data_IF_084810586085
#
_entry.id   IF_084810586085
#
_cell.length_a   1.000
_cell.length_b   1.000
_cell.length_c   1.000
_cell.angle_alpha   90.00
_cell.angle_beta   90.00
_cell.angle_gamma   90.00
#
_symmetry.space_group_name_H-M   'P 1'
#
loop_
_entity.id
_entity.type
_entity.pdbx_description
1 polymer ?
#
# COMPACT_ATOMS: atom_id res chain seq x y z
N UNK A 1 -7.07 -1.67 -41.05
CA UNK A 1 -6.88 -2.77 -39.92
C UNK A 1 -7.91 -2.22 -38.73
N UNK A 2 -9.76 -2.98 -38.68
CA UNK A 2 -10.06 -2.64 -38.11
C UNK A 2 -9.75 -3.29 -36.97
N UNK A 3 -9.48 -2.13 -36.04
CA UNK A 3 -9.33 -2.93 -34.21
C UNK A 3 -10.65 -3.40 -33.75
N UNK A 4 -11.33 -4.91 -33.96
CA UNK A 4 -12.13 -5.10 -33.13
C UNK A 4 -12.20 -4.65 -31.51
N UNK A 5 -13.44 -3.81 -31.37
CA UNK A 5 -13.98 -3.35 -30.04
C UNK A 5 -13.62 -5.10 -28.62
N UNK A 6 -13.30 -4.95 -27.99
CA UNK A 6 -13.64 -6.22 -26.93
C UNK A 6 -14.60 -6.55 -26.67
N UNK A 7 -15.38 -7.55 -26.95
CA UNK A 7 -16.53 -7.77 -26.85
C UNK A 7 -16.92 -7.42 -24.55
N UNK A 8 -18.17 -6.71 -24.36
CA UNK A 8 -18.51 -6.44 -22.68
C UNK A 8 -17.95 -7.60 -21.81
N UNK A 9 -17.91 -8.87 -22.29
CA UNK A 9 -17.54 -9.96 -21.82
C UNK A 9 -16.01 -10.12 -21.80
N UNK A 10 -15.25 -9.92 -22.44
CA UNK A 10 -13.85 -9.80 -22.43
C UNK A 10 -13.23 -8.81 -21.26
N UNK A 11 -13.64 -7.68 -21.36
CA UNK A 11 -13.67 -6.68 -20.64
C UNK A 11 -14.11 -6.70 -19.25
N UNK A 12 -14.63 -7.72 -18.90
CA UNK A 12 -15.38 -7.97 -17.48
C UNK A 12 -14.01 -8.94 -16.95
N UNK A 13 -14.23 -10.05 -17.92
CA UNK A 13 -13.42 -10.96 -17.65
C UNK A 13 -12.10 -10.73 -17.30
N UNK A 14 -11.21 -10.02 -18.13
CA UNK A 14 -10.18 -9.18 -17.19
C UNK A 14 -10.18 -8.69 -16.74
N UNK A 15 -11.02 -7.49 -16.22
CA UNK A 15 -11.02 -6.91 -14.88
C UNK A 15 -10.81 -7.93 -14.00
N UNK A 16 -11.73 -8.65 -14.07
CA UNK A 16 -11.79 -10.34 -13.06
C UNK A 16 -10.50 -10.72 -12.40
N UNK A 17 -9.98 -11.27 -13.93
CA UNK A 17 -8.72 -12.03 -13.52
C UNK A 17 -7.65 -11.13 -12.72
N UNK A 18 -7.61 -9.76 -13.62
CA UNK A 18 -6.76 -8.73 -12.67
C UNK A 18 -6.85 -8.57 -11.16
N UNK A 19 -7.99 -8.64 -11.03
CA UNK A 19 -8.66 -7.80 -9.60
C UNK A 19 -8.15 -9.27 -8.77
N UNK A 20 -8.43 -10.57 -9.00
CA UNK A 20 -8.09 -11.42 -8.05
C UNK A 20 -6.58 -11.64 -8.40
N UNK A 21 -5.63 -11.73 -9.26
CA UNK A 21 -4.42 -11.80 -9.34
C UNK A 21 -3.74 -10.21 -8.02
N UNK A 22 -4.63 -9.83 -8.41
CA UNK A 22 -4.01 -8.42 -7.52
C UNK A 22 -4.15 -9.07 -5.78
N UNK A 23 -5.01 -9.45 -5.60
CA UNK A 23 -5.95 -9.82 -4.16
C UNK A 23 -5.31 -11.21 -3.88
N UNK A 24 -4.43 -12.06 -4.88
CA UNK A 24 -3.34 -12.96 -4.17
C UNK A 24 -1.96 -12.69 -3.97
N UNK A 25 -1.43 -11.44 -4.87
CA UNK A 25 -0.53 -10.91 -4.40
C UNK A 25 -0.32 -9.95 -3.32
N UNK A 26 -1.13 -9.17 -2.72
CA UNK A 26 -1.88 -8.71 -1.58
C UNK A 26 -1.62 -9.96 0.28
N UNK A 27 -2.23 -11.15 -0.60
CA UNK A 27 -2.16 -12.16 0.39
C UNK A 27 -1.07 -12.80 0.42
N UNK A 28 -0.18 -13.19 -0.30
CA UNK A 28 1.02 -13.63 -1.22
C UNK A 28 2.02 -12.67 0.02
N UNK A 29 2.13 -11.27 -0.63
CA UNK A 29 2.72 -10.44 0.52
C UNK A 29 2.37 -10.43 2.27
N UNK A 30 1.08 -10.74 2.26
CA UNK A 30 1.32 -10.70 3.59
C UNK A 30 1.52 -11.78 4.55
N UNK A 31 1.67 -12.84 4.04
CA UNK A 31 2.38 -14.31 4.13
C UNK A 31 3.83 -14.35 4.05
N UNK A 32 4.96 -13.81 3.23
CA UNK A 32 5.81 -13.41 3.36
C UNK A 32 6.22 -12.55 3.91
N UNK A 33 5.69 -11.32 4.27
CA UNK A 33 6.02 -10.71 5.57
C UNK A 33 5.61 -11.41 7.20
N UNK A 34 4.47 -11.96 7.44
CA UNK A 34 4.76 -12.94 8.46
C UNK A 34 5.77 -14.01 8.58
N UNK A 35 6.29 -14.73 7.59
CA UNK A 35 7.29 -15.67 7.61
C UNK A 35 8.53 -14.83 7.57
N UNK A 36 8.94 -13.89 7.29
CA UNK A 36 10.30 -13.02 7.11
C UNK A 36 10.29 -12.41 8.69
N UNK A 37 9.13 -12.10 9.22
CA UNK A 37 9.02 -11.75 10.84
C UNK A 37 9.27 -12.59 11.69
N UNK A 38 8.46 -13.76 11.41
CA UNK A 38 8.97 -15.35 12.45
C UNK A 38 9.44 -15.76 12.53
N UNK A 39 10.26 -15.81 11.31
CA UNK A 39 11.44 -16.33 11.53
C UNK A 39 13.15 -15.96 12.33
N UNK A 40 13.06 -14.65 12.63
CA UNK A 40 14.35 -13.87 12.94
C UNK A 40 14.94 -13.56 12.01
N UNK A 41 14.62 -13.57 10.81
CA UNK A 41 15.61 -13.18 10.13
C UNK A 41 15.87 -11.95 9.54
N UNK A 42 15.22 -10.97 10.20
CA UNK A 42 15.12 -9.36 10.04
C UNK A 42 14.04 -8.64 10.82
N UNK A 43 14.75 -7.73 11.30
CA UNK A 43 14.04 -6.43 11.89
C UNK A 43 12.66 -5.86 11.12
N UNK A 44 11.75 -5.87 11.65
CA UNK A 44 10.85 -5.07 10.83
C UNK A 44 11.30 -4.01 9.69
N UNK A 45 12.05 -3.10 10.43
CA UNK A 45 12.50 -1.73 10.06
C UNK A 45 13.29 -2.13 8.92
N UNK A 46 14.67 -2.80 8.96
CA UNK A 46 15.20 -2.72 8.08
C UNK A 46 14.50 -4.13 6.56
N UNK A 47 13.44 -4.78 7.26
CA UNK A 47 12.64 -5.61 5.99
C UNK A 47 12.05 -4.27 5.49
N UNK A 48 11.43 -3.48 6.08
CA UNK A 48 10.87 -2.55 5.09
C UNK A 48 11.85 -1.95 3.81
N UNK A 49 12.62 -1.96 4.11
CA UNK A 49 13.84 -1.24 3.37
C UNK A 49 14.29 -1.97 2.14
N UNK A 50 14.49 -3.43 2.89
CA UNK A 50 14.41 -4.26 2.09
C UNK A 50 13.13 -4.48 0.92
N UNK A 51 12.66 -4.72 0.84
CA UNK A 51 11.03 -4.01 0.25
C UNK A 51 11.10 -2.75 -0.31
N UNK A 52 11.29 -1.78 -0.26
CA UNK A 52 11.31 -0.55 -0.96
C UNK A 52 12.40 -0.96 -1.69
N UNK A 53 13.47 -1.11 -1.24
CA UNK A 53 14.68 -1.19 -2.07
C UNK A 53 14.60 -2.66 -3.61
N UNK A 54 13.84 -3.79 -3.02
CA UNK A 54 13.56 -4.83 -4.17
C UNK A 54 12.49 -4.03 -4.88
N UNK A 55 11.11 -3.31 -4.67
CA UNK A 55 10.59 -2.90 -5.77
C UNK A 55 10.99 -1.79 -6.28
N UNK A 56 11.88 -0.91 -6.02
CA UNK A 56 12.91 0.25 -7.04
C UNK A 56 13.65 -0.30 -7.97
N UNK A 57 14.17 -1.76 -7.26
CA UNK A 57 15.14 -2.60 -8.62
C UNK A 57 14.47 -3.00 -9.68
N UNK A 58 13.27 -3.83 -9.45
CA UNK A 58 12.42 -4.47 -10.25
C UNK A 58 12.01 -3.44 -10.88
N UNK A 59 10.87 -2.51 -10.16
CA UNK A 59 10.12 -1.74 -11.28
C UNK A 59 11.51 -0.69 -12.01
N UNK A 60 12.27 -0.14 -11.90
CA UNK A 60 13.08 0.16 -13.02
C UNK A 60 13.55 -0.27 -13.95
N UNK A 61 14.38 -1.62 -13.55
CA UNK A 61 14.37 -2.71 -14.55
C UNK A 61 13.43 -2.86 -15.59
N UNK A 62 11.91 -3.29 -15.43
CA UNK A 62 10.85 -3.33 -15.91
C UNK A 62 10.67 -1.86 -16.77
N UNK A 63 10.80 -1.10 -16.53
CA UNK A 63 10.85 0.25 -16.84
C UNK A 63 11.81 0.33 -17.98
N UNK A 64 12.82 0.56 -17.46
CA UNK A 64 14.40 -0.01 -18.24
C UNK A 64 14.08 -0.45 -19.90
N UNK A 65 13.56 -2.06 -19.24
CA UNK A 65 13.47 -3.03 -20.26
C UNK A 65 12.44 -2.59 -21.42
N UNK A 66 11.17 -1.99 -21.04
CA UNK A 66 10.32 -1.56 -21.96
C UNK A 66 10.66 -0.37 -22.47
N UNK A 67 12.03 0.52 -22.65
CA UNK A 67 12.16 1.60 -22.94
C UNK A 67 11.51 2.76 -22.38
N UNK A 68 10.79 2.79 -21.05
CA UNK A 68 10.42 3.84 -20.66
C UNK A 68 11.62 4.68 -20.05
N UNK A 69 11.14 5.92 -19.19
CA UNK A 69 12.23 6.75 -18.73
C UNK A 69 11.80 6.68 -16.93
N UNK A 70 12.15 7.34 -16.04
CA UNK A 70 12.35 7.72 -14.68
C UNK A 70 11.97 8.68 -14.59
N UNK A 71 10.89 9.45 -14.29
CA UNK A 71 10.61 10.82 -13.98
C UNK A 71 10.84 11.13 -12.89
N UNK A 72 12.18 11.19 -12.39
CA UNK A 72 12.48 11.54 -10.69
C UNK A 72 12.56 13.06 -9.82
N UNK A 73 12.07 13.76 -11.03
CA UNK A 73 12.43 14.95 -10.51
C UNK A 73 11.20 15.83 -10.86
N UNK A 74 9.81 15.07 -11.23
CA UNK A 74 9.05 15.44 -11.69
C UNK A 74 8.02 15.76 -10.01
N UNK A 75 7.24 17.22 -9.71
CA UNK A 75 6.74 17.73 -8.27
C UNK A 75 5.51 16.94 -7.78
N UNK A 76 4.99 15.37 -8.66
CA UNK A 76 4.20 14.47 -7.99
C UNK A 76 5.21 13.29 -7.33
N UNK A 77 6.40 13.84 -7.62
CA UNK A 77 7.33 12.74 -6.67
C UNK A 77 7.24 12.99 -5.21
N UNK A 78 6.82 13.96 -4.90
CA UNK A 78 7.14 15.09 -3.31
C UNK A 78 5.89 14.02 -2.56
N UNK A 79 4.37 14.45 -3.30
CA UNK A 79 3.28 13.75 -2.59
C UNK A 79 3.72 11.91 -3.11
N UNK A 80 3.92 11.23 -3.80
CA UNK A 80 3.64 10.22 -4.24
C UNK A 80 5.02 9.35 -3.24
N UNK A 81 6.48 9.55 -3.41
CA UNK A 81 7.32 9.21 -2.38
C UNK A 81 7.12 9.28 -1.13
N UNK A 82 6.34 10.62 -0.54
CA UNK A 82 6.44 10.57 0.84
C UNK A 82 5.44 9.92 1.58
N UNK A 83 4.47 10.15 0.47
CA UNK A 83 3.48 9.38 1.21
C UNK A 83 3.09 7.74 0.86
N UNK A 84 4.46 7.10 0.41
CA UNK A 84 5.11 5.73 0.11
C UNK A 84 5.64 5.59 1.78
N UNK A 85 6.70 6.65 1.53
CA UNK A 85 7.45 6.51 2.68
C UNK A 85 6.67 6.34 4.04
N UNK A 86 6.05 7.49 4.38
CA UNK A 86 5.07 7.22 5.20
C UNK A 86 3.95 6.19 5.67
N UNK A 87 3.72 5.76 4.76
CA UNK A 87 2.95 4.24 4.49
C UNK A 87 4.20 2.99 5.32
N UNK A 88 5.16 3.11 4.69
CA UNK A 88 6.11 2.04 4.52
C UNK A 88 6.68 2.08 5.95
N UNK A 89 7.10 3.39 6.40
CA UNK A 89 7.20 3.68 8.12
C UNK A 89 6.33 3.24 9.56
N UNK A 90 5.47 4.18 8.63
CA UNK A 90 4.60 4.23 9.87
C UNK A 90 3.90 2.52 10.19
N UNK A 91 3.49 1.75 8.87
CA UNK A 91 3.25 0.41 9.16
C UNK A 91 4.58 -0.55 9.82
N UNK A 92 5.75 0.20 9.54
CA UNK A 92 6.60 -1.08 9.78
C UNK A 92 6.67 -1.29 11.34
N UNK A 93 6.71 0.26 11.57
CA UNK A 93 7.20 0.81 12.99
C UNK A 93 5.35 0.04 13.88
N UNK A 94 4.75 0.20 13.22
CA UNK A 94 3.08 0.09 14.10
C UNK A 94 3.01 -1.35 14.43
N UNK A 95 3.35 -2.30 13.58
CA UNK A 95 3.74 -4.03 13.66
C UNK A 95 4.64 -4.44 14.96
N UNK A 96 5.61 -3.44 15.77
CA UNK A 96 6.37 -3.83 16.56
C UNK A 96 5.19 -4.01 18.14
N UNK A 97 4.25 -3.55 17.91
CA UNK A 97 3.49 -3.41 19.07
C UNK A 97 1.84 -3.63 18.73
N UNK A 98 1.55 -3.54 17.71
CA UNK A 98 0.06 -3.96 16.91
C UNK A 98 -0.06 -5.54 16.63
N UNK A 99 -1.04 -6.10 17.06
CA UNK A 99 -1.56 -7.53 16.46
C UNK A 99 -2.00 -7.33 14.97
N UNK A 100 -1.18 -7.92 14.33
CA UNK A 100 -1.55 -8.19 12.80
C UNK A 100 -2.66 -8.27 12.30
N UNK A 101 -3.89 -9.00 13.20
CA UNK A 101 -5.11 -8.42 12.67
C UNK A 101 -5.79 -7.45 12.58
N UNK A 102 -5.43 -6.23 14.25
CA UNK A 102 -6.13 -5.24 14.52
C UNK A 102 -5.33 -4.29 13.51
N UNK A 103 -4.09 -4.17 13.14
CA UNK A 103 -3.54 -3.40 12.60
C UNK A 103 -4.03 -3.41 11.38
N UNK A 104 -4.17 -4.36 10.90
CA UNK A 104 -4.68 -4.75 8.78
C UNK A 104 -6.34 -4.16 8.97
N UNK A 105 -7.15 -4.07 10.12
CA UNK A 105 -8.32 -4.03 10.41
C UNK A 105 -8.27 -1.82 10.67
N UNK A 106 -7.70 -1.81 11.12
CA UNK A 106 -7.02 0.30 11.45
C UNK A 106 -6.63 0.50 9.99
N UNK A 107 -5.81 -0.30 9.30
CA UNK A 107 -5.20 0.19 8.03
C UNK A 107 -5.94 0.35 6.85
N UNK A 108 -6.87 -0.68 6.81
CA UNK A 108 -7.99 -0.85 5.18
C UNK A 108 -9.09 0.20 5.84
N UNK A 109 -9.60 0.07 7.33
CA UNK A 109 -10.50 1.15 7.43
C UNK A 109 -10.24 2.74 6.96
N UNK A 110 -9.12 2.82 7.80
CA UNK A 110 -8.37 4.72 7.44
C UNK A 110 -8.46 4.45 6.08
N UNK A 111 -7.89 3.62 5.41
CA UNK A 111 -7.39 3.74 3.90
C UNK A 111 -9.13 4.04 2.92
N UNK A 112 -9.85 3.23 3.29
CA UNK A 112 -11.33 3.40 2.71
C UNK A 112 -12.09 4.59 3.10
N UNK A 113 -11.90 5.16 4.53
CA UNK A 113 -12.63 6.44 4.67
C UNK A 113 -11.69 7.13 4.26
N UNK A 114 -10.35 7.67 4.24
CA UNK A 114 -9.83 8.69 3.51
C UNK A 114 -10.02 8.94 1.62
N UNK A 115 -9.90 7.68 1.46
CA UNK A 115 -10.22 7.86 -0.24
C UNK A 115 -11.76 8.78 -0.09
N UNK A 116 -12.58 7.73 0.20
CA UNK A 116 -14.14 8.17 0.43
C UNK A 116 -14.33 9.90 0.84
N UNK A 117 -13.77 10.29 1.69
CA UNK A 117 -13.23 11.98 2.19
C UNK A 117 -13.26 12.27 0.92
N UNK A 118 -11.68 12.05 0.39
CA UNK A 118 -11.28 13.02 -0.61
C UNK A 118 -12.05 12.89 -2.02
N UNK A 119 -12.87 11.63 -2.13
CA UNK A 119 -13.59 11.56 -2.88
C UNK A 119 -14.64 12.51 -3.20
N UNK A 120 -15.40 12.51 -1.76
CA UNK A 120 -16.66 13.71 -1.73
C UNK A 120 -16.23 15.33 -1.79
N UNK A 121 -15.24 15.36 -1.40
CA UNK A 121 -14.55 16.78 -1.18
C UNK A 121 -14.05 17.20 -3.25
N UNK A 122 -14.02 16.05 -3.43
CA UNK A 122 -13.53 16.37 -4.83
C UNK A 122 -14.21 16.13 -6.11
N UNK A 123 -16.09 16.21 -5.57
CA UNK A 123 -16.94 16.15 -6.25
C UNK A 123 -16.93 14.82 -7.09
N UNK A 124 -16.46 14.09 -6.74
CA UNK A 124 -16.87 12.12 -7.10
C UNK A 124 -17.25 11.19 -5.29
N UNK A 125 -17.84 12.19 -5.09
CA UNK A 125 -18.46 11.38 -3.77
C UNK A 125 -18.81 10.28 -4.25
N UNK A 126 -18.78 9.01 -3.03
CA UNK A 126 -19.25 7.71 -2.93
C UNK A 126 -20.56 7.32 -3.70
N UNK A 127 -20.79 6.58 -4.10
CA UNK A 127 -22.26 6.07 -4.60
C UNK A 127 -22.59 5.42 -3.09
N UNK A 128 -24.19 5.06 -2.80
CA UNK A 128 -24.53 4.23 -1.82
C UNK A 128 -24.22 3.00 -2.01
N UNK A 129 -24.00 2.43 -2.80
CA UNK A 129 -23.66 0.87 -3.30
C UNK A 129 -21.93 0.37 -2.86
N UNK A 130 -21.30 1.52 -3.14
CA UNK A 130 -20.55 1.86 -2.13
C UNK A 130 -20.01 1.66 -0.97
N UNK A 131 -20.38 2.36 -0.52
CA UNK A 131 -20.22 2.31 1.14
C UNK A 131 -20.72 1.43 1.47
N UNK A 132 -22.22 0.70 0.68
CA UNK A 132 -22.77 -0.06 1.36
C UNK A 132 -21.80 -1.89 1.43
N UNK A 133 -21.17 -1.82 0.05
CA UNK A 133 -19.96 -2.79 -0.37
C UNK A 133 -18.75 -2.42 0.64
N UNK A 134 -18.25 -1.34 0.92
CA UNK A 134 -17.26 -0.94 1.94
C UNK A 134 -17.49 -1.11 3.15
N UNK A 135 -19.05 -1.19 3.60
CA UNK A 135 -19.57 -1.66 5.15
C UNK A 135 -19.61 -2.93 4.94
N UNK A 136 -20.27 -3.77 4.58
CA UNK A 136 -19.55 -5.35 4.54
C UNK A 136 -18.49 -5.98 4.27
N UNK A 137 -17.67 -5.15 3.58
CA UNK A 137 -16.02 -5.46 3.09
C UNK A 137 -15.50 -5.47 4.72
N UNK A 138 -15.15 -4.34 5.29
CA UNK A 138 -14.58 -3.89 6.52
C UNK A 138 -15.17 -4.53 7.62
N UNK A 139 -16.95 -4.91 7.94
CA UNK A 139 -17.92 -5.61 8.82
C UNK A 139 -17.05 -6.99 8.76
N UNK A 140 -16.83 -7.67 7.39
CA UNK A 140 -16.32 -8.99 7.05
C UNK A 140 -15.15 -9.10 7.68
N UNK A 141 -13.96 -7.98 7.25
CA UNK A 141 -12.86 -8.02 7.51
C UNK A 141 -12.59 -8.34 9.60
N UNK A 142 -13.13 -7.00 9.85
CA UNK A 142 -13.78 -7.12 11.42
C UNK A 142 -13.97 -8.40 12.03
N UNK A 143 -15.06 -9.15 11.55
CA UNK A 143 -15.70 -10.47 12.34
C UNK A 143 -14.35 -11.57 11.70
N UNK A 144 -13.84 -11.23 10.86
CA UNK A 144 -12.75 -12.49 10.58
C UNK A 144 -11.59 -12.16 11.68
N UNK A 145 -10.86 -10.92 11.71
CA UNK A 145 -9.86 -10.56 12.33
C UNK A 145 -10.11 -9.78 13.99
N UNK A 146 -11.27 -10.15 14.30
CA UNK A 146 -11.59 -10.04 15.49
C UNK A 146 -11.34 -10.81 16.67
N UNK A 147 -10.15 -10.09 17.87
CA UNK A 147 -9.15 -11.21 18.45
C UNK A 147 -10.15 -11.84 19.65
N UNK A 148 -10.06 -12.94 19.51
CA UNK A 148 -10.56 -13.80 20.72
C UNK A 148 -9.83 -13.50 22.17
N UNK A 149 -9.75 -12.64 22.48
CA UNK A 149 -9.17 -12.26 23.75
C UNK A 149 -9.08 -10.62 24.13
N UNK A 150 -8.71 -10.18 25.25
CA UNK A 150 -8.33 -9.09 25.99
C UNK A 150 -7.37 -8.00 24.93
N UNK A 151 -7.57 -7.30 24.40
CA UNK A 151 -7.02 -6.89 23.47
C UNK A 151 -6.28 -5.62 24.32
N UNK A 152 -4.83 -5.36 24.18
CA UNK A 152 -4.25 -3.81 25.17
C UNK A 152 -4.12 -4.07 23.51
N UNK A 153 -4.28 -2.56 23.48
CA UNK A 153 -4.20 -1.44 22.13
C UNK A 153 -3.12 -0.29 22.22
N UNK A 154 -1.69 -0.74 21.91
CA UNK A 154 -0.53 -0.01 22.35
C UNK A 154 -1.37 1.51 20.92
N UNK A 155 -1.31 2.64 22.13
CA UNK A 155 -1.94 4.19 21.19
C UNK A 155 -1.07 4.30 20.38
N UNK A 156 0.68 4.23 20.20
CA UNK A 156 1.23 4.44 19.46
C UNK A 156 1.16 4.14 18.11
N UNK A 157 1.31 3.00 17.93
CA UNK A 157 1.10 1.44 17.13
C UNK A 157 -0.02 1.98 16.54
N UNK A 158 -1.44 2.46 17.05
CA UNK A 158 -2.45 2.11 16.88
C UNK A 158 -2.62 3.78 15.77
N UNK A 159 -1.82 5.10 16.01
CA UNK A 159 -1.78 6.50 15.32
C UNK A 159 -1.12 5.91 14.37
N UNK A 160 0.19 5.53 14.46
CA UNK A 160 1.32 4.77 12.93
C UNK A 160 0.48 4.02 12.53
N UNK A 161 -0.76 3.33 12.84
CA UNK A 161 -1.21 2.65 11.75
C UNK A 161 -1.97 3.40 10.53
N UNK A 162 -2.87 4.58 11.91
CA UNK A 162 -3.47 5.51 11.13
C UNK A 162 -3.08 5.91 10.02
N UNK A 163 -1.72 6.63 10.80
CA UNK A 163 -0.42 7.58 9.90
C UNK A 163 -0.65 6.64 8.10
N UNK A 164 -0.08 5.60 8.63
CA UNK A 164 0.26 4.65 7.41
C UNK A 164 -1.08 4.56 6.22
N UNK A 165 -2.31 3.88 6.45
CA UNK A 165 -3.64 4.34 6.07
C UNK A 165 -3.78 5.34 5.03
N UNK A 166 -3.44 6.73 5.80
CA UNK A 166 -3.71 8.04 4.94
C UNK A 166 -2.53 8.20 3.95
N UNK A 167 -1.56 7.94 4.25
CA UNK A 167 -0.39 7.65 3.30
C UNK A 167 -0.27 6.54 2.18
N UNK A 168 -1.01 5.01 2.22
CA UNK A 168 -1.40 4.85 1.25
C UNK A 168 -2.37 5.02 0.74
N UNK A 169 -3.50 5.42 1.06
CA UNK A 169 -4.59 5.93 0.34
C UNK A 169 -4.00 7.99 -0.34
N UNK A 170 -3.23 8.95 0.31
CA UNK A 170 -2.71 9.50 -0.91
C UNK A 170 -2.10 9.10 -2.00
N UNK A 171 -0.86 7.97 -0.92
CA UNK A 171 -0.08 7.18 -2.70
C UNK A 171 -1.59 6.80 -3.61
N UNK A 172 -2.14 6.20 -3.42
CA UNK A 172 -3.26 5.47 -4.19
C UNK A 172 -3.71 6.56 -5.13
N UNK A 173 -4.31 7.88 -4.44
CA UNK A 173 -4.92 8.96 -5.28
C UNK A 173 -3.90 9.54 -6.07
N UNK A 174 -2.94 10.03 -5.39
CA UNK A 174 -1.68 10.55 -6.74
C UNK A 174 -1.33 9.43 -7.60
N UNK A 175 -1.23 8.37 -7.67
CA UNK A 175 -1.26 7.43 -8.38
C UNK A 175 -2.06 7.25 -9.67
N UNK A 176 -3.29 7.64 -9.36
CA UNK A 176 -4.28 8.13 -10.64
C UNK A 176 -4.60 9.36 -11.56
N UNK A 177 -3.52 10.33 -11.38
CA UNK A 177 -2.95 11.12 -11.57
C UNK A 177 -1.59 10.98 -13.15
N UNK A 178 -0.88 9.87 -12.59
CA UNK A 178 0.48 9.33 -13.69
C UNK A 178 -0.78 9.20 -15.12
N UNK A 179 0.79 9.64 -15.94
CA UNK A 179 0.44 9.16 -16.76
C UNK A 179 0.82 8.00 -17.79
N UNK A 180 1.84 7.36 -16.67
CA UNK A 180 2.04 6.26 -17.23
C UNK A 180 2.56 5.53 -15.31
N UNK A 181 1.40 4.77 -15.37
CA UNK A 181 1.58 4.33 -13.63
C UNK A 181 2.70 3.35 -13.22
N UNK A 182 3.70 2.43 -13.75
CA UNK A 182 4.91 1.64 -14.00
C UNK A 182 5.62 3.21 -13.83
N UNK A 183 5.76 4.00 -14.83
CA UNK A 183 7.25 4.66 -14.66
C UNK A 183 6.79 5.34 -13.69
N UNK A 184 5.63 5.97 -12.75
CA UNK A 184 5.36 6.49 -12.00
C UNK A 184 5.54 6.09 -10.76
N UNK A 185 5.32 4.66 -10.27
CA UNK A 185 5.43 3.94 -9.28
C UNK A 185 7.15 3.28 -9.22
N UNK A 186 7.57 3.41 -10.43
CA UNK A 186 9.09 3.10 -10.02
C UNK A 186 9.95 4.14 -9.74
N UNK A 187 9.50 5.54 -10.00
CA UNK A 187 10.36 6.62 -9.64
C UNK A 187 9.71 6.83 -8.26
N UNK A 188 8.11 6.62 -8.05
CA UNK A 188 8.10 6.81 -6.43
C UNK A 188 8.85 5.76 -5.25
N UNK A 189 9.13 4.51 -5.91
CA UNK A 189 9.83 3.61 -4.99
C UNK A 189 11.35 3.89 -5.15
N UNK A 190 11.65 4.72 -5.79
CA UNK A 190 13.50 4.68 -6.16
C UNK A 190 13.67 6.28 -5.42
N UNK A 191 12.37 7.14 -5.14
CA UNK A 191 12.79 8.45 -4.61
C UNK A 191 12.15 8.64 -2.92
N UNK A 192 11.31 7.34 -3.12
CA UNK A 192 11.18 7.16 -1.41
C UNK A 192 12.25 6.22 -0.51
N UNK A 193 13.25 5.57 -1.37
CA UNK A 193 14.35 4.55 -0.73
C UNK A 193 15.23 5.47 0.07
N UNK A 194 15.92 6.82 -0.35
CA UNK A 194 16.50 7.11 1.00
C UNK A 194 16.26 7.57 1.89
N UNK A 195 14.70 8.02 1.53
CA UNK A 195 13.68 8.94 2.70
C UNK A 195 13.43 7.56 3.89
N UNK A 196 13.13 6.67 3.09
CA UNK A 196 12.69 5.12 4.29
C UNK A 196 14.10 4.62 5.05
N UNK A 197 15.04 4.57 4.25
CA UNK A 197 16.44 4.15 4.67
C UNK A 197 16.98 5.02 5.81
N UNK A 198 16.48 6.16 5.58
CA UNK A 198 16.89 7.24 6.65
C UNK A 198 16.45 7.36 7.67
N UNK A 199 15.01 7.47 7.94
CA UNK A 199 14.06 6.89 8.99
C UNK A 199 14.33 6.16 9.70
N UNK A 200 14.68 4.96 9.01
CA UNK A 200 15.56 4.06 10.01
C UNK A 200 16.06 3.80 10.64
N UNK A 201 17.38 4.21 10.12
CA UNK A 201 18.70 4.73 10.74
C UNK A 201 18.40 5.54 11.71
N UNK A 202 17.90 6.94 11.41
CA UNK A 202 17.03 7.65 13.05
C UNK A 202 16.38 6.75 14.36
N UNK A 203 15.52 6.48 14.01
CA UNK A 203 14.76 5.09 14.51
C UNK A 203 15.02 4.24 14.99
N UNK A 204 16.58 3.93 15.28
CA UNK A 204 17.71 3.12 15.47
C UNK A 204 17.47 1.68 15.15
N UNK A 205 17.26 1.22 14.01
CA UNK A 205 17.07 -0.09 13.26
C UNK A 205 18.53 -0.79 13.15
N UNK A 206 18.96 -1.75 14.56
CA UNK A 206 20.00 -2.24 14.29
C UNK A 206 20.05 -3.67 13.28
N UNK A 207 20.64 -3.33 12.53
CA UNK A 207 20.88 -4.54 11.50
C UNK A 207 21.29 -5.72 12.30
N UNK A 208 21.27 -6.76 12.58
CA UNK A 208 21.19 -7.88 12.79
C UNK A 208 20.73 -8.78 12.32
#
# INVERSE_FOLDING_TARGET
MCKARPTRYAGFMRLFLLTSLTMCAFAANSILNRLAIESGASDPAGFAVVRVLAGAVVLAVLVLLKGGVLPLRSPRRIIGAGSLSLYMIGFSVAYLTLDAGLGALILFGVVQITMFAVGAMTGAAPTVRQLAGATVALGGLAYVLWPAGTVQVDALGAALMVAAGVGWAAYSLAGRSEPNALEGTAANFVVALPVTALALLVAGGTWQ
#
